data_IF_719985039737
#
_entry.id   IF_719985039737
#
_cell.length_a   1.000
_cell.length_b   1.000
_cell.length_c   1.000
_cell.angle_alpha   90.00
_cell.angle_beta   90.00
_cell.angle_gamma   90.00
#
_symmetry.space_group_name_H-M   'P 1'
#
loop_
_entity.id
_entity.type
_entity.pdbx_description
1 polymer ?
#
# COMPACT_ATOMS: atom_id res chain seq x y z
N UNK A 1 -9.76 5.79 3.76
CA UNK A 1 -8.75 4.43 3.27
C UNK A 1 -8.37 3.31 3.88
N UNK A 2 -8.31 2.74 3.11
CA UNK A 2 -8.61 1.05 3.06
C UNK A 2 -7.38 0.09 2.92
N UNK A 3 -7.09 -0.32 3.76
CA UNK A 3 -5.83 -1.12 3.60
C UNK A 3 -5.79 -2.77 4.20
N UNK A 4 -5.59 -4.15 2.62
CA UNK A 4 -5.77 -4.83 3.51
C UNK A 4 -4.25 -5.70 3.14
N UNK A 5 -3.88 -6.53 3.62
CA UNK A 5 -2.75 -7.11 3.46
C UNK A 5 -3.05 -8.58 3.91
N UNK A 6 -2.40 -9.51 3.12
CA UNK A 6 -2.97 -10.99 3.26
C UNK A 6 -1.52 -11.88 4.23
N UNK A 7 -1.98 -12.82 4.90
CA UNK A 7 -0.66 -13.42 5.52
C UNK A 7 0.17 -14.29 4.82
N UNK A 8 0.96 -14.55 4.31
CA UNK A 8 2.22 -15.70 4.44
C UNK A 8 2.23 -16.94 4.64
N UNK A 9 1.62 -18.10 3.79
CA UNK A 9 1.33 -19.24 4.33
C UNK A 9 2.98 -20.13 4.52
N UNK A 10 3.49 -19.70 3.88
CA UNK A 10 5.28 -20.09 5.05
C UNK A 10 6.41 -18.72 4.58
N UNK A 11 6.39 -17.83 4.95
CA UNK A 11 7.65 -17.00 4.46
C UNK A 11 8.70 -17.58 3.89
N UNK A 12 9.32 -16.62 2.99
CA UNK A 12 10.47 -17.75 1.83
C UNK A 12 9.66 -18.39 1.13
N UNK A 13 8.70 -18.76 0.98
CA UNK A 13 7.91 -19.78 0.01
C UNK A 13 6.67 -18.87 -0.42
N UNK A 14 5.85 -18.35 0.45
CA UNK A 14 4.70 -18.12 0.06
C UNK A 14 4.79 -16.02 -0.25
N UNK A 15 3.71 -15.74 -0.91
CA UNK A 15 3.48 -14.34 -1.05
C UNK A 15 2.67 -13.82 -0.25
N UNK A 16 3.30 -12.54 -0.10
CA UNK A 16 2.57 -11.72 0.89
C UNK A 16 1.76 -10.41 -0.47
N UNK A 17 0.37 -10.35 -0.27
CA UNK A 17 0.16 -8.92 -1.20
C UNK A 17 -0.85 -8.00 -0.62
N UNK A 18 -0.53 -6.48 -0.84
CA UNK A 18 -1.34 -5.56 -0.01
C UNK A 18 -1.98 -5.28 -1.47
N UNK A 19 -3.27 -5.05 -0.78
CA UNK A 19 -4.03 -4.05 -1.81
C UNK A 19 -4.97 -2.69 -1.10
N UNK A 20 -4.83 -1.79 -1.63
CA UNK A 20 -6.14 -0.54 -0.92
C UNK A 20 -6.86 0.37 -2.13
N UNK A 21 -7.65 1.08 -1.38
CA UNK A 21 -8.27 1.79 -1.87
C UNK A 21 -8.32 3.26 -1.37
N UNK A 22 -7.97 4.52 -1.98
CA UNK A 22 -8.30 5.71 -1.47
C UNK A 22 -9.87 6.96 -1.77
N UNK A 23 -10.06 7.89 -1.85
CA UNK A 23 -11.07 8.60 -2.26
C UNK A 23 -10.50 9.70 -1.72
N UNK A 24 -10.95 10.52 -2.82
CA UNK A 24 -10.73 11.88 -2.77
C UNK A 24 -12.31 12.47 -1.96
N UNK A 25 -11.81 14.14 -1.35
CA UNK A 25 -12.70 14.74 -0.88
C UNK A 25 -13.91 15.65 -1.90
N UNK A 26 -14.88 15.50 -1.37
CA UNK A 26 -16.29 16.21 -2.63
C UNK A 26 -15.55 17.30 -2.56
N UNK A 27 -15.94 18.20 -4.06
CA UNK A 27 -15.75 19.49 -4.60
C UNK A 27 -14.25 19.09 -4.79
N UNK A 28 -12.95 18.47 -4.17
CA UNK A 28 -11.76 18.83 -4.38
C UNK A 28 -11.41 19.30 -5.96
N UNK A 29 -9.98 19.69 -5.39
CA UNK A 29 -9.43 20.37 -7.19
C UNK A 29 -8.77 18.98 -8.15
N UNK A 30 -9.17 17.59 -7.77
CA UNK A 30 -8.19 16.54 -8.69
C UNK A 30 -6.94 16.70 -8.42
N UNK A 31 -6.07 16.36 -9.52
CA UNK A 31 -4.54 16.37 -9.29
C UNK A 31 -4.30 14.87 -9.16
N UNK A 32 -2.99 15.26 -9.21
CA UNK A 32 -1.83 14.13 -9.42
C UNK A 32 -1.48 13.23 -8.00
N UNK A 33 -2.18 12.04 -7.60
CA UNK A 33 -2.00 11.01 -6.76
C UNK A 33 -0.99 10.30 -6.71
N UNK A 34 0.54 10.72 -5.90
CA UNK A 34 1.84 9.60 -6.32
C UNK A 34 2.20 9.00 -4.87
N UNK A 35 2.36 8.02 -4.55
CA UNK A 35 2.62 7.03 -3.56
C UNK A 35 3.17 5.81 -3.59
N UNK A 36 3.69 5.31 -2.55
CA UNK A 36 4.41 3.44 -2.82
C UNK A 36 4.03 3.01 -1.58
N UNK A 37 5.16 1.90 -1.57
CA UNK A 37 4.81 0.61 -0.48
C UNK A 37 5.81 0.28 0.01
N UNK A 38 5.91 0.81 1.77
CA UNK A 38 6.98 0.52 2.41
C UNK A 38 6.74 -0.88 3.29
N UNK A 39 7.59 -1.94 3.14
CA UNK A 39 7.68 -3.52 3.70
C UNK A 39 8.77 -2.98 4.54
N UNK A 40 8.13 -3.86 5.62
CA UNK A 40 9.41 -3.97 6.66
C UNK A 40 9.38 -5.54 7.46
N UNK A 41 10.52 -6.11 7.14
CA UNK A 41 10.86 -7.74 7.56
C UNK A 41 12.37 -7.84 8.75
N UNK A 42 12.59 -8.82 8.94
CA UNK A 42 14.11 -8.76 9.08
C UNK A 42 15.00 -8.85 8.59
N UNK A 43 15.15 -8.48 6.78
CA UNK A 43 15.90 -7.92 5.85
C UNK A 43 16.19 -6.13 6.25
N UNK A 44 15.31 -5.60 6.68
CA UNK A 44 14.81 -3.91 7.00
C UNK A 44 13.77 -3.90 6.21
N UNK A 45 14.05 -2.56 5.76
CA UNK A 45 13.25 -1.74 5.12
C UNK A 45 13.08 -1.92 3.41
N UNK A 46 12.05 -1.92 3.19
CA UNK A 46 12.53 -2.17 1.28
C UNK A 46 10.62 -0.71 0.99
N UNK A 47 11.52 -0.24 0.02
CA UNK A 47 10.15 0.97 -0.61
C UNK A 47 9.92 0.11 -2.29
N UNK A 48 8.83 0.30 -2.66
CA UNK A 48 8.22 -0.23 -3.84
C UNK A 48 8.91 1.36 -5.24
N UNK A 49 8.73 1.02 -6.47
CA UNK A 49 8.74 2.12 -7.00
C UNK A 49 7.07 3.28 -7.03
N UNK A 50 7.30 4.42 -6.85
CA UNK A 50 6.42 5.25 -6.92
C UNK A 50 5.64 5.11 -7.86
N UNK A 51 4.18 4.78 -7.07
CA UNK A 51 2.70 4.77 -8.48
C UNK A 51 3.03 6.31 -8.80
N UNK A 52 1.35 6.83 -9.64
CA UNK A 52 0.84 7.68 -9.95
C UNK A 52 -0.61 7.81 -10.46
N UNK A 53 -1.70 8.56 -10.08
CA UNK A 53 -2.92 8.40 -10.48
C UNK A 53 -3.41 9.70 -10.64
N UNK A 54 -4.01 9.97 -11.65
CA UNK A 54 -4.72 11.32 -11.93
C UNK A 54 -6.48 11.45 -12.20
N UNK A 55 -6.49 11.84 -10.99
CA UNK A 55 -7.69 12.34 -10.76
C UNK A 55 -8.48 13.92 -11.00
N UNK A 56 -9.43 13.72 -11.68
CA UNK A 56 -10.29 14.74 -11.93
C UNK A 56 -10.94 15.58 -10.71
N UNK A 57 -11.10 16.66 -11.00
CA UNK A 57 -11.74 17.47 -10.13
C UNK A 57 -13.38 17.02 -10.26
N UNK A 58 -13.55 16.90 -8.17
CA UNK A 58 -14.94 16.92 -7.91
C UNK A 58 -14.80 15.35 -7.99
N UNK A 59 -14.31 14.37 -8.46
CA UNK A 59 -13.82 12.53 -8.35
C UNK A 59 -14.08 12.55 -6.90
N UNK A 60 -15.24 11.32 -6.82
CA UNK A 60 -15.18 11.30 -5.26
C UNK A 60 -15.39 9.74 -5.46
N UNK A 61 -15.08 8.80 -6.60
CA UNK A 61 -14.69 7.47 -6.70
C UNK A 61 -13.75 7.11 -5.81
N UNK A 62 -13.96 5.53 -5.52
CA UNK A 62 -12.88 4.98 -4.90
C UNK A 62 -11.79 4.51 -5.55
N UNK A 63 -10.45 4.71 -5.43
CA UNK A 63 -9.58 4.45 -6.62
C UNK A 63 -8.92 3.39 -5.92
N UNK A 64 -8.57 2.12 -6.98
CA UNK A 64 -7.94 1.31 -6.54
C UNK A 64 -6.17 2.00 -6.64
N UNK A 65 -5.22 1.60 -5.43
CA UNK A 65 -3.81 1.75 -5.88
C UNK A 65 -3.24 0.50 -6.43
N UNK A 66 -2.18 0.36 -6.78
CA UNK A 66 -1.54 -0.51 -7.24
C UNK A 66 -1.08 -1.95 -6.72
N UNK A 67 -1.63 -3.38 -6.32
CA UNK A 67 -1.61 -3.94 -5.77
C UNK A 67 -0.20 -4.39 -5.27
N UNK A 68 0.07 -4.35 -4.15
CA UNK A 68 2.25 -4.73 -4.00
C UNK A 68 2.33 -6.09 -3.84
N UNK A 69 3.01 -7.09 -4.07
CA UNK A 69 3.26 -8.74 -4.19
C UNK A 69 4.42 -9.04 -4.34
N UNK A 70 5.20 -9.69 -2.96
CA UNK A 70 6.36 -9.97 -2.99
C UNK A 70 6.97 -11.63 -1.66
N UNK A 71 7.56 -11.66 -1.52
CA UNK A 71 8.15 -13.17 -0.59
C UNK A 71 9.34 -12.70 0.37
N UNK A 72 8.18 -12.37 1.83
CA UNK A 72 9.40 -11.95 2.52
C UNK A 72 9.77 -13.03 3.26
N UNK A 73 11.04 -12.68 4.00
CA UNK A 73 11.82 -13.51 4.92
C UNK A 73 11.29 -13.88 6.33
N UNK A 74 10.32 -13.08 6.66
CA UNK A 74 9.98 -13.33 8.12
C UNK A 74 8.88 -12.21 8.55
N UNK A 75 7.42 -12.45 9.23
CA UNK A 75 6.91 -11.73 9.51
C UNK A 75 7.32 -10.12 9.70
N UNK A 76 6.33 -9.21 9.62
CA UNK A 76 6.43 -7.56 9.08
C UNK A 76 5.64 -6.80 9.33
N UNK A 77 5.46 -5.65 8.75
CA UNK A 77 4.72 -4.58 8.37
C UNK A 77 5.05 -4.01 7.20
N UNK A 78 3.25 -4.06 6.61
CA UNK A 78 3.60 -3.32 5.56
C UNK A 78 2.38 -1.59 5.61
N UNK A 79 2.84 -1.15 4.65
CA UNK A 79 2.50 0.52 5.16
C UNK A 79 2.53 1.36 3.64
N UNK A 80 1.05 2.30 2.89
CA UNK A 80 1.26 2.61 1.80
C UNK A 80 1.27 4.03 2.42
N UNK A 81 2.03 4.52 1.35
CA UNK A 81 2.48 6.06 2.04
C UNK A 81 2.50 7.07 0.48
N UNK A 82 1.39 7.93 0.58
CA UNK A 82 1.34 8.88 -0.41
C UNK A 82 2.43 10.29 -0.14
N UNK A 83 3.32 10.46 -0.77
CA UNK A 83 3.96 11.51 -1.58
C UNK A 83 3.62 12.86 -1.85
N UNK A 84 2.09 12.75 -2.61
CA UNK A 84 1.42 14.21 -3.04
C UNK A 84 0.18 13.27 -3.10
N UNK A 85 -1.08 14.19 -2.49
CA UNK A 85 -0.44 14.79 -1.04
C UNK A 85 0.07 13.93 -0.56
N UNK A 86 1.00 14.73 0.65
CA UNK A 86 1.66 14.31 1.73
C UNK A 86 0.90 12.90 2.72
N UNK A 87 0.58 11.82 2.65
CA UNK A 87 -0.09 11.11 3.86
C UNK A 87 0.27 9.71 3.80
N UNK A 88 0.35 9.52 5.03
CA UNK A 88 0.54 7.60 5.30
C UNK A 88 -0.33 7.27 6.15
N UNK A 89 -0.74 5.47 5.67
CA UNK A 89 -1.86 5.08 6.67
C UNK A 89 -1.20 4.23 8.02
N UNK A 90 -1.71 3.94 8.45
CA UNK A 90 -1.53 3.30 9.55
C UNK A 90 -0.65 1.74 9.07
N UNK A 91 0.71 1.86 9.23
CA UNK A 91 1.29 0.08 8.98
C UNK A 91 0.67 -1.04 9.84
N UNK A 92 0.29 -2.18 8.77
CA UNK A 92 -0.76 -3.61 8.84
C UNK A 92 0.17 -4.63 8.83
N UNK A 93 0.46 -5.22 9.89
CA UNK A 93 1.35 -6.34 10.72
C UNK A 93 0.64 -7.43 10.08
N UNK A 94 1.03 -8.34 9.47
CA UNK A 94 1.02 -9.44 8.87
C UNK A 94 1.69 -11.09 9.58
N UNK A 95 1.64 -12.01 9.59
CA UNK A 95 1.90 -12.87 10.24
C UNK A 95 2.91 -14.13 8.93
N UNK A 96 3.87 -15.12 9.16
CA UNK A 96 4.40 -16.39 8.65
C UNK A 96 3.76 -17.37 9.29
N UNK A 97 2.93 -17.96 8.42
CA UNK A 97 1.97 -19.16 8.90
C UNK A 97 3.62 -20.40 8.18
N UNK A 98 3.22 -21.47 9.22
CA UNK A 98 4.18 -22.55 9.32
C UNK A 98 3.15 -23.60 8.87
#
# INVERSE_FOLDING_TARGET
MTINVNNSTKCKLGTVTATGTFRMQAGGPGGTVQYHWTRKDLNGTAVSVTYSIVIAAGDTAAHSVVTDSWTPASAGTEQLVFTIPGFAVTPQSWTCRT
#
